data_IF_298320721655
#
_entry.id   IF_298320721655
#
_cell.length_a   1.000
_cell.length_b   1.000
_cell.length_c   1.000
_cell.angle_alpha   90.00
_cell.angle_beta   90.00
_cell.angle_gamma   90.00
#
_symmetry.space_group_name_H-M   'P 1'
#
loop_
_entity.id
_entity.type
_entity.pdbx_description
1 polymer ?
#
# COMPACT_ATOMS: atom_id res chain seq x y z
N UNK A 1 14.49 10.36 14.01
CA UNK A 1 14.69 9.62 12.63
C UNK A 1 13.33 8.49 12.96
N UNK A 2 12.65 8.83 11.28
CA UNK A 2 11.49 7.46 11.37
C UNK A 2 12.39 6.05 10.43
N UNK A 3 11.86 5.55 11.44
CA UNK A 3 12.69 3.82 11.50
C UNK A 3 11.31 3.15 11.05
N UNK A 4 11.08 3.23 9.87
CA UNK A 4 9.64 2.45 9.69
C UNK A 4 9.74 0.97 9.56
N UNK A 5 8.71 0.14 10.39
CA UNK A 5 9.38 -1.51 10.98
C UNK A 5 8.48 -1.94 9.80
N UNK A 6 10.05 -2.71 9.31
CA UNK A 6 9.54 -3.15 7.86
C UNK A 6 8.31 -3.91 7.64
N UNK A 7 7.65 -4.57 8.58
CA UNK A 7 6.63 -5.17 8.80
C UNK A 7 5.19 -4.48 8.26
N UNK A 8 5.42 -2.93 8.67
CA UNK A 8 4.16 -2.57 8.19
C UNK A 8 4.15 -1.81 6.73
N UNK A 9 5.04 -2.49 5.78
CA UNK A 9 4.94 -2.11 4.64
C UNK A 9 4.46 -3.31 3.55
N UNK A 10 3.45 -2.84 3.07
CA UNK A 10 3.04 -3.55 1.98
C UNK A 10 3.68 -3.60 0.70
N UNK A 11 4.67 -4.26 -0.83
CA UNK A 11 4.38 -3.65 -2.14
C UNK A 11 3.92 -4.25 -3.03
N UNK A 12 3.72 -3.45 -3.73
CA UNK A 12 3.12 -3.80 -4.94
C UNK A 12 4.22 -4.78 -5.98
N UNK A 13 3.18 -5.58 -6.36
CA UNK A 13 3.93 -7.00 -6.65
C UNK A 13 4.68 -7.00 -8.12
N UNK A 14 3.87 -5.95 -9.00
CA UNK A 14 4.55 -5.33 -10.56
C UNK A 14 5.44 -4.67 -10.59
N UNK A 15 5.03 -3.35 -9.44
CA UNK A 15 5.19 -1.67 -9.91
C UNK A 15 6.37 -1.44 -9.27
N UNK A 16 7.59 -1.75 -9.38
CA UNK A 16 8.97 -1.02 -8.37
C UNK A 16 8.16 0.11 -7.84
N UNK A 17 8.95 0.76 -6.68
CA UNK A 17 8.44 2.34 -5.87
C UNK A 17 7.08 2.62 -5.38
N UNK A 18 6.20 1.36 -5.75
CA UNK A 18 4.87 1.61 -5.39
C UNK A 18 4.99 0.94 -3.77
N UNK A 19 4.67 1.55 -2.81
CA UNK A 19 4.98 0.62 -1.33
C UNK A 19 3.17 1.18 -0.61
N UNK A 20 2.83 0.63 0.06
CA UNK A 20 1.58 0.85 0.94
C UNK A 20 2.70 0.50 2.26
N UNK A 21 2.55 1.56 2.90
CA UNK A 21 2.66 1.99 4.27
C UNK A 21 1.86 2.33 4.95
N UNK A 22 1.62 1.08 6.34
CA UNK A 22 0.57 1.18 7.24
C UNK A 22 0.45 2.04 8.34
N UNK A 23 0.12 3.46 8.80
CA UNK A 23 0.42 4.34 8.99
C UNK A 23 0.09 4.37 10.89
N UNK A 24 0.97 5.20 11.84
CA UNK A 24 1.03 5.16 13.01
C UNK A 24 -0.66 4.60 13.82
N UNK A 25 -1.41 5.37 13.32
CA UNK A 25 -3.13 4.99 13.33
C UNK A 25 -3.46 4.26 13.29
N UNK A 26 -4.53 3.62 13.80
CA UNK A 26 -5.34 2.31 13.05
C UNK A 26 -6.45 2.89 11.89
N UNK A 27 -5.98 2.46 11.09
CA UNK A 27 -6.17 2.50 9.76
C UNK A 27 -5.70 3.65 8.37
N UNK A 28 -5.30 3.89 8.79
CA UNK A 28 -4.33 4.93 8.13
C UNK A 28 -3.44 4.42 7.47
N UNK A 29 -3.24 4.35 5.94
CA UNK A 29 -2.32 3.80 4.91
C UNK A 29 -2.18 5.06 4.15
N UNK A 30 -0.65 4.70 4.03
CA UNK A 30 0.06 6.08 2.87
C UNK A 30 0.69 5.42 1.66
N UNK A 31 -0.29 5.21 0.32
CA UNK A 31 0.88 5.20 -0.77
C UNK A 31 2.22 5.89 -0.79
N UNK A 32 2.95 5.18 -0.88
CA UNK A 32 4.44 5.80 -1.33
C UNK A 32 4.55 5.59 -2.82
N UNK A 33 4.87 6.52 -3.63
CA UNK A 33 4.85 6.11 -5.64
C UNK A 33 5.97 7.24 -5.69
N UNK A 34 7.12 7.28 -5.16
CA UNK A 34 7.67 8.78 -5.68
C UNK A 34 8.58 8.46 -6.49
N UNK A 35 8.19 9.31 -7.99
CA UNK A 35 9.43 9.23 -8.91
C UNK A 35 8.66 8.23 -9.80
N UNK A 36 7.76 7.51 -9.57
CA UNK A 36 6.94 6.46 -10.51
C UNK A 36 6.00 7.24 -11.24
N UNK A 37 6.37 7.38 -12.75
CA UNK A 37 5.69 7.49 -13.56
C UNK A 37 4.56 6.18 -14.33
N UNK A 38 3.37 6.20 -13.58
CA UNK A 38 2.15 5.45 -14.26
C UNK A 38 1.68 5.69 -15.52
N UNK A 39 1.36 4.69 -16.27
CA UNK A 39 0.87 4.95 -17.19
C UNK A 39 -0.83 4.26 -16.94
N UNK A 40 -1.95 4.62 -17.50
CA UNK A 40 -3.28 4.13 -16.82
C UNK A 40 -3.62 2.78 -16.61
N UNK A 41 -2.90 1.44 -17.51
CA UNK A 41 -3.36 0.79 -17.10
C UNK A 41 -2.64 0.00 -15.69
N UNK A 42 -1.49 0.76 -15.41
CA UNK A 42 -0.53 0.65 -13.85
C UNK A 42 -1.49 1.49 -13.17
N UNK A 43 -2.41 2.51 -13.00
CA UNK A 43 -3.11 3.02 -12.69
C UNK A 43 -4.05 2.06 -11.69
N UNK A 44 -4.69 1.85 -13.09
CA UNK A 44 -5.94 0.67 -12.74
C UNK A 44 -5.24 -0.42 -11.77
N UNK A 45 -4.17 -0.97 -12.11
CA UNK A 45 -3.55 -1.93 -11.47
C UNK A 45 -3.24 -1.95 -9.78
N UNK A 46 -2.65 -0.39 -9.83
CA UNK A 46 -2.50 -0.05 -8.28
C UNK A 46 -4.09 0.13 -7.76
N UNK A 47 -5.19 0.69 -8.25
CA UNK A 47 -6.15 1.03 -7.56
C UNK A 47 -6.75 -0.62 -7.18
N UNK A 48 -6.82 -1.31 -8.04
CA UNK A 48 -7.08 -2.80 -7.48
C UNK A 48 -6.43 -3.50 -6.31
N UNK A 49 -5.50 -3.46 -6.40
CA UNK A 49 -4.38 -3.62 -5.69
C UNK A 49 -4.34 -3.49 -4.03
N UNK A 50 -4.47 -1.90 -3.90
CA UNK A 50 -5.01 -1.21 -2.96
C UNK A 50 -6.74 -1.33 -2.23
N UNK A 51 -7.67 -1.82 -3.36
CA UNK A 51 -8.38 -2.52 -3.06
C UNK A 51 -8.20 -3.74 -2.10
N UNK A 52 -7.87 -4.41 -2.93
CA UNK A 52 -7.46 -6.21 -2.27
C UNK A 52 -6.70 -5.53 -0.24
N UNK A 53 -5.53 -5.07 -0.18
CA UNK A 53 -4.91 -4.64 0.84
C UNK A 53 -6.38 -3.79 1.83
N UNK A 54 -6.73 -3.01 1.49
CA UNK A 54 -8.06 -2.78 2.57
C UNK A 54 -9.03 -3.58 2.78
N UNK A 55 -9.33 -4.60 2.13
CA UNK A 55 -10.06 -5.68 2.44
C UNK A 55 -9.25 -6.56 3.11
N UNK A 56 -8.20 -6.76 2.64
CA UNK A 56 -6.96 -8.04 3.94
C UNK A 56 -7.37 -7.00 5.24
N UNK A 57 -6.85 -5.81 5.15
CA UNK A 57 -6.74 -5.10 6.74
C UNK A 57 -8.22 -5.42 7.57
N UNK A 58 -9.28 -5.20 6.63
CA UNK A 58 -11.05 -5.41 7.29
C UNK A 58 -10.61 -6.00 7.83
N UNK A 59 -10.56 -7.38 7.18
CA UNK A 59 -10.68 -9.05 7.53
C UNK A 59 -10.20 -8.94 8.93
N UNK A 60 -9.01 -8.67 8.96
CA UNK A 60 -7.75 -8.70 10.43
C UNK A 60 -8.38 -8.24 11.33
N UNK A 61 -9.08 -6.70 10.87
CA UNK A 61 -9.89 -6.25 12.50
C UNK A 61 -11.33 -7.17 12.93
N UNK A 62 -12.11 -8.36 12.32
CA UNK A 62 -12.88 -8.38 12.81
C UNK A 62 -12.45 -9.75 13.62
N UNK A 63 -11.36 -10.36 13.36
CA UNK A 63 -10.64 -11.68 14.04
C UNK A 63 -10.23 -10.91 15.44
#
# INVERSE_FOLDING_TARGET
>A
MYDPNPALVSRHPRLPGVELMHGPRSGESYLLAVGVRLDPDQLVDVGEWLAKQGREQAARRRR
#
